data_IF_208991699100
#
_entry.id   IF_208991699100
#
_cell.length_a   1.000
_cell.length_b   1.000
_cell.length_c   1.000
_cell.angle_alpha   90.00
_cell.angle_beta   90.00
_cell.angle_gamma   90.00
#
_symmetry.space_group_name_H-M   'P 1'
#
loop_
_entity.id
_entity.type
_entity.pdbx_description
1 polymer ?
#
# COMPACT_ATOMS: atom_id res chain seq x y z
N UNK A 1 -39.34 20.16 37.09
CA UNK A 1 -38.91 20.43 35.86
C UNK A 1 -37.47 19.80 35.39
N UNK A 2 -37.66 19.76 34.55
CA UNK A 2 -37.45 18.87 33.36
C UNK A 2 -36.43 19.42 32.40
N UNK A 3 -34.82 19.61 32.58
CA UNK A 3 -34.23 19.65 31.64
C UNK A 3 -33.39 18.62 30.53
N UNK A 4 -34.40 18.91 29.20
CA UNK A 4 -33.96 18.43 28.33
C UNK A 4 -33.09 18.61 27.42
N UNK A 5 -31.83 18.45 27.18
CA UNK A 5 -30.59 18.45 26.55
C UNK A 5 -30.64 17.91 25.14
N UNK A 6 -31.27 19.13 23.91
CA UNK A 6 -30.69 18.18 22.98
C UNK A 6 -30.16 18.39 22.16
N UNK A 7 -29.73 16.68 22.12
CA UNK A 7 -28.61 15.94 21.02
C UNK A 7 -29.00 16.58 19.63
N UNK A 8 -27.87 17.97 19.22
CA UNK A 8 -28.15 18.30 17.97
C UNK A 8 -26.74 17.17 17.23
N UNK A 9 -27.10 16.11 16.37
CA UNK A 9 -26.48 15.46 15.35
C UNK A 9 -26.59 16.39 14.11
N UNK A 10 -24.95 16.68 13.91
CA UNK A 10 -24.69 17.96 12.89
C UNK A 10 -23.99 16.37 12.05
N UNK A 11 -25.08 16.40 10.89
CA UNK A 11 -25.18 15.46 9.08
C UNK A 11 -24.31 17.02 8.40
N UNK A 12 -22.76 16.42 8.33
CA UNK A 12 -22.45 17.26 7.40
C UNK A 12 -22.59 16.99 6.04
N UNK A 13 -23.53 17.28 4.90
CA UNK A 13 -23.85 17.30 3.90
C UNK A 13 -22.13 17.31 2.95
N UNK A 14 -22.16 16.53 1.85
CA UNK A 14 -21.01 16.64 0.98
C UNK A 14 -21.04 17.71 0.15
N UNK A 15 -20.75 18.54 -0.15
CA UNK A 15 -20.72 19.29 -1.31
C UNK A 15 -19.15 19.39 -2.33
N UNK A 16 -18.83 19.08 -3.15
CA UNK A 16 -18.31 18.76 -4.64
C UNK A 16 -17.97 20.31 -4.56
N UNK A 17 -16.53 20.61 -4.44
CA UNK A 17 -15.84 21.44 -5.25
C UNK A 17 -14.75 20.70 -5.87
N UNK A 18 -14.69 20.49 -7.36
CA UNK A 18 -13.41 20.53 -8.23
C UNK A 18 -12.40 22.00 -8.08
N UNK A 19 -10.97 21.59 -8.36
CA UNK A 19 -10.26 22.26 -9.02
C UNK A 19 -8.66 22.09 -7.96
N UNK A 20 -7.94 21.96 -8.95
CA UNK A 20 -6.61 22.20 -8.92
C UNK A 20 -5.28 21.83 -8.41
N UNK A 21 -4.53 21.08 -9.49
CA UNK A 21 -2.74 20.58 -9.77
C UNK A 21 -2.46 22.07 -8.65
N UNK A 22 -1.56 21.41 -8.20
CA UNK A 22 -0.62 22.12 -7.14
C UNK A 22 0.14 21.00 -6.90
N UNK A 23 1.43 21.43 -6.95
CA UNK A 23 3.02 20.36 -7.31
C UNK A 23 3.49 21.20 -5.43
N UNK A 24 3.58 19.72 -4.57
CA UNK A 24 4.10 19.56 -3.54
C UNK A 24 5.57 19.40 -4.41
N UNK A 25 6.21 20.74 -3.62
CA UNK A 25 7.73 20.64 -3.50
C UNK A 25 8.16 20.23 -2.20
N UNK A 26 9.30 19.76 -2.09
CA UNK A 26 9.85 18.69 -0.81
C UNK A 26 10.89 19.74 -0.19
N UNK A 27 10.53 20.39 0.52
CA UNK A 27 11.57 20.92 1.43
C UNK A 27 12.23 20.20 2.25
N UNK A 28 13.44 20.24 2.18
CA UNK A 28 14.81 19.54 3.21
C UNK A 28 14.87 20.59 3.97
N UNK A 29 14.12 20.42 5.62
CA UNK A 29 14.14 21.00 6.54
C UNK A 29 15.27 20.33 7.49
N UNK A 30 16.00 20.98 7.84
CA UNK A 30 17.16 20.20 8.97
C UNK A 30 16.10 20.76 10.69
N UNK A 31 16.09 19.85 11.42
CA UNK A 31 15.50 20.42 12.44
C UNK A 31 17.25 20.59 13.28
N UNK A 32 17.24 22.13 13.61
CA UNK A 32 17.69 22.02 15.05
C UNK A 32 17.10 21.84 16.51
N UNK A 33 17.95 21.76 17.32
CA UNK A 33 18.01 20.71 18.56
C UNK A 33 17.03 21.72 19.40
N UNK A 34 15.97 21.44 20.11
CA UNK A 34 15.74 22.59 21.37
C UNK A 34 15.89 21.60 22.48
N UNK A 35 16.35 22.59 23.64
CA UNK A 35 17.72 22.39 24.78
C UNK A 35 16.35 21.96 25.86
N UNK A 36 16.75 20.87 26.14
CA UNK A 36 15.91 20.43 27.52
C UNK A 36 15.79 21.38 28.74
N UNK A 37 15.36 21.81 29.49
CA UNK A 37 15.16 22.33 30.76
C UNK A 37 14.70 21.39 31.58
N UNK A 38 15.55 20.76 32.56
CA UNK A 38 15.57 20.01 33.59
C UNK A 38 14.76 20.34 34.74
N UNK A 39 14.17 20.12 35.20
CA UNK A 39 13.53 20.55 36.05
C UNK A 39 13.85 19.55 36.99
N UNK A 40 14.67 20.10 38.37
CA UNK A 40 14.76 19.47 39.51
C UNK A 40 13.63 18.95 40.47
N UNK A 41 12.75 18.09 40.66
CA UNK A 41 12.10 18.09 41.74
C UNK A 41 12.93 16.57 42.73
N UNK A 42 13.06 17.43 44.00
CA UNK A 42 13.51 16.24 45.23
C UNK A 42 12.69 14.88 45.40
N UNK A 43 13.36 14.34 45.81
CA UNK A 43 12.96 12.39 46.15
C UNK A 43 12.38 12.65 47.82
N UNK A 44 11.70 12.47 47.86
CA UNK A 44 11.31 11.77 49.67
C UNK A 44 11.03 10.53 49.79
N UNK A 45 11.32 9.67 50.42
CA UNK A 45 11.95 7.99 49.60
C UNK A 45 10.41 7.43 50.95
N UNK A 46 9.36 6.75 50.48
CA UNK A 46 8.40 6.37 50.71
C UNK A 46 8.60 4.86 49.79
N UNK A 47 8.33 3.87 51.02
CA UNK A 47 8.48 2.14 50.42
C UNK A 47 7.14 1.87 49.96
N UNK A 48 6.49 2.03 48.72
CA UNK A 48 5.75 1.02 47.91
C UNK A 48 5.63 0.64 46.19
N UNK A 49 6.05 -0.56 46.36
CA UNK A 49 6.35 -1.01 44.82
C UNK A 49 5.05 -1.13 43.97
N UNK A 50 4.37 -0.29 43.46
CA UNK A 50 3.25 0.28 42.74
C UNK A 50 4.11 0.57 41.01
N UNK A 51 4.30 -0.02 40.32
CA UNK A 51 5.05 0.09 38.99
C UNK A 51 3.82 1.15 38.48
N UNK A 52 4.54 2.36 38.73
CA UNK A 52 3.76 4.07 38.27
C UNK A 52 4.40 3.94 36.69
N UNK A 53 3.32 3.63 35.78
CA UNK A 53 3.10 3.72 33.90
C UNK A 53 3.45 5.23 34.44
N UNK A 54 4.27 5.94 33.88
CA UNK A 54 4.53 7.17 33.89
C UNK A 54 3.39 7.91 32.72
N UNK A 55 2.16 8.32 33.15
CA UNK A 55 0.84 8.91 32.41
C UNK A 55 1.47 10.45 31.75
N UNK A 56 2.14 10.88 30.64
CA UNK A 56 2.59 11.84 30.18
C UNK A 56 1.27 12.52 28.92
N UNK A 57 -0.16 13.03 29.79
CA UNK A 57 -0.83 14.20 29.59
C UNK A 57 -0.31 14.91 28.04
N UNK A 58 -0.68 15.14 27.05
CA UNK A 58 -0.47 16.69 26.39
C UNK A 58 -1.54 17.07 26.45
N UNK A 59 -1.98 18.42 26.25
CA UNK A 59 -2.42 19.42 25.98
C UNK A 59 -2.97 19.30 24.87
N UNK A 60 -3.05 18.61 23.76
CA UNK A 60 -3.54 18.08 22.20
C UNK A 60 -4.73 16.83 22.69
N UNK A 61 -5.03 16.48 23.82
CA UNK A 61 -5.80 15.07 24.29
C UNK A 61 -5.12 13.70 24.17
N UNK A 62 -4.02 13.55 23.30
CA UNK A 62 -3.15 12.75 23.57
C UNK A 62 -2.68 12.04 24.57
N UNK A 63 -3.13 11.04 25.41
CA UNK A 63 -2.35 10.40 26.26
C UNK A 63 -1.53 9.25 25.88
N UNK A 64 0.25 9.17 26.56
CA UNK A 64 0.96 8.14 26.36
C UNK A 64 1.23 7.24 27.59
N UNK A 65 0.78 5.66 27.24
CA UNK A 65 1.17 4.86 28.54
C UNK A 65 2.07 3.67 28.07
N UNK A 66 3.27 3.78 28.06
CA UNK A 66 4.25 3.45 28.03
C UNK A 66 4.63 3.27 26.69
N UNK A 67 4.36 2.26 25.48
CA UNK A 67 4.48 2.18 24.11
C UNK A 67 3.16 2.88 23.76
N UNK A 68 1.91 2.62 24.38
CA UNK A 68 0.73 2.58 23.49
C UNK A 68 0.13 4.31 23.67
N UNK A 69 -0.60 4.61 22.70
CA UNK A 69 -1.02 5.71 22.94
C UNK A 69 -2.38 5.31 22.52
N UNK A 70 -3.45 6.58 23.68
CA UNK A 70 -5.03 6.81 23.71
C UNK A 70 -4.97 8.28 23.09
N UNK A 71 -6.57 8.74 23.12
CA UNK A 71 -6.73 9.99 22.96
C UNK A 71 -8.24 10.44 23.25
N UNK A 72 -8.46 11.26 24.34
CA UNK A 72 -9.38 11.98 25.11
C UNK A 72 -9.97 12.85 24.22
N UNK A 73 -11.62 12.60 23.93
CA UNK A 73 -12.48 14.00 23.64
C UNK A 73 -12.74 14.91 24.45
N UNK A 74 -13.48 15.89 24.36
CA UNK A 74 -13.54 16.91 25.22
C UNK A 74 -13.87 16.50 26.40
N UNK A 75 -15.07 15.56 26.47
CA UNK A 75 -15.65 15.08 27.99
C UNK A 75 -14.74 14.15 28.56
N UNK A 76 -13.19 13.83 28.02
CA UNK A 76 -12.47 13.11 28.74
C UNK A 76 -12.40 11.74 28.74
N UNK A 77 -13.54 11.30 27.76
CA UNK A 77 -13.86 9.36 27.30
C UNK A 77 -12.90 9.13 26.31
N UNK A 78 -12.24 8.60 26.47
CA UNK A 78 -11.30 7.84 25.68
C UNK A 78 -12.07 6.96 24.20
N UNK A 79 -11.19 7.77 23.29
CA UNK A 79 -11.75 7.61 21.63
C UNK A 79 -11.95 6.10 21.53
N UNK A 80 -12.64 5.36 20.70
CA UNK A 80 -12.54 4.18 20.11
C UNK A 80 -13.48 4.00 18.90
N UNK A 81 -12.94 3.07 17.93
CA UNK A 81 -13.04 2.74 16.28
C UNK A 81 -12.41 3.60 15.65
N UNK A 82 -12.76 4.02 14.45
CA UNK A 82 -12.50 5.00 13.41
C UNK A 82 -13.17 6.64 13.91
N UNK A 83 -11.54 7.03 14.44
CA UNK A 83 -11.90 8.95 14.75
C UNK A 83 -11.33 9.31 13.37
N UNK A 84 -11.64 10.83 13.46
CA UNK A 84 -10.71 11.86 12.52
C UNK A 84 -10.23 12.61 13.94
N UNK A 85 -8.71 13.24 14.39
CA UNK A 85 -8.60 13.84 15.41
C UNK A 85 -7.43 14.86 13.95
N UNK A 86 -7.76 15.77 14.28
CA UNK A 86 -7.07 17.30 12.96
C UNK A 86 -6.68 16.77 11.91
N UNK A 87 -7.47 16.55 11.42
CA UNK A 87 -7.68 15.76 9.81
C UNK A 87 -7.15 14.48 9.52
N UNK A 88 -6.33 14.03 10.53
CA UNK A 88 -5.85 12.30 10.13
C UNK A 88 -7.18 11.43 11.13
N UNK A 89 -7.21 10.86 9.88
CA UNK A 89 -7.70 9.45 10.68
C UNK A 89 -6.93 7.99 11.05
N UNK A 90 -7.68 8.34 12.49
CA UNK A 90 -7.11 7.19 13.24
C UNK A 90 -7.73 5.52 13.94
N UNK A 91 -7.43 4.48 14.34
CA UNK A 91 -8.33 3.84 15.41
C UNK A 91 -7.82 3.76 16.32
N UNK A 92 -8.79 3.31 16.67
CA UNK A 92 -8.82 2.79 18.77
C UNK A 92 -9.46 1.66 18.43
N UNK A 93 -8.30 0.85 19.57
CA UNK A 93 -9.27 -0.67 19.89
C UNK A 93 -10.60 -0.37 20.57
N UNK A 94 -11.14 -1.26 20.93
CA UNK A 94 -12.17 -1.74 22.60
C UNK A 94 -11.47 -0.93 23.48
N UNK A 95 -9.95 -1.30 23.58
CA UNK A 95 -9.37 -1.19 24.97
C UNK A 95 -9.13 0.71 25.29
N UNK A 96 -9.50 1.11 23.69
CA UNK A 96 -8.76 2.62 23.46
C UNK A 96 -7.97 2.96 22.89
N UNK A 97 -6.67 1.89 23.09
CA UNK A 97 -5.50 1.59 22.54
C UNK A 97 -5.67 2.34 20.28
N UNK A 98 -4.62 3.50 20.60
CA UNK A 98 -4.25 3.28 18.63
C UNK A 98 -4.15 2.69 18.64
N UNK A 99 -4.55 2.04 17.26
CA UNK A 99 -3.56 1.43 16.44
C UNK A 99 -2.16 1.76 15.47
N UNK A 100 -1.39 1.19 16.31
CA UNK A 100 0.15 1.72 15.30
C UNK A 100 0.86 0.88 15.17
N UNK A 101 1.65 1.35 14.12
CA UNK A 101 2.33 0.24 12.86
C UNK A 101 1.75 -0.50 12.17
N UNK A 102 1.56 -2.15 11.83
CA UNK A 102 0.84 -2.78 10.72
C UNK A 102 -0.35 -3.18 11.48
N UNK A 103 -1.42 -3.10 11.00
CA UNK A 103 -3.03 -3.08 11.67
C UNK A 103 -4.34 -4.28 11.49
N UNK A 104 -4.40 -4.97 11.17
CA UNK A 104 -5.70 -5.97 10.42
C UNK A 104 -7.11 -5.22 11.04
N UNK A 105 -7.64 -4.44 10.46
CA UNK A 105 -9.05 -4.32 10.83
C UNK A 105 -9.93 -4.80 9.64
N UNK A 106 -11.14 -5.74 10.09
CA UNK A 106 -11.72 -6.21 9.12
C UNK A 106 -11.49 -6.91 7.57
N UNK A 107 -10.80 -7.81 8.05
CA UNK A 107 -9.77 -8.45 7.08
C UNK A 107 -8.81 -7.56 6.35
N UNK A 108 -9.27 -6.09 6.39
CA UNK A 108 -8.27 -5.21 5.73
C UNK A 108 -6.87 -4.50 6.69
N UNK A 109 -5.38 -5.13 5.65
CA UNK A 109 -4.42 -4.01 5.99
C UNK A 109 -4.13 -2.91 6.16
N UNK A 110 -4.02 -2.14 7.52
CA UNK A 110 -3.67 -0.31 7.28
C UNK A 110 -2.21 -0.42 8.12
N UNK A 111 -1.69 0.58 7.92
CA UNK A 111 -0.69 1.25 8.55
C UNK A 111 -0.91 2.09 9.51
N UNK A 112 -0.68 2.51 10.28
CA UNK A 112 -0.88 4.04 11.28
C UNK A 112 0.62 4.42 11.78
N UNK A 113 0.93 5.78 11.90
CA UNK A 113 1.58 6.28 13.33
C UNK A 113 1.06 7.29 13.86
N UNK A 114 1.16 7.41 15.28
CA UNK A 114 0.55 8.67 15.58
C UNK A 114 1.16 10.08 15.07
N UNK A 115 1.87 10.47 14.29
CA UNK A 115 2.26 11.83 13.51
C UNK A 115 1.30 11.67 12.48
N UNK A 116 0.97 10.58 11.76
CA UNK A 116 0.20 10.99 10.50
C UNK A 116 -1.28 10.30 10.19
N UNK A 117 -1.67 9.67 11.04
CA UNK A 117 -2.52 8.55 11.65
C UNK A 117 -2.39 7.56 10.49
N UNK A 118 -3.93 7.22 9.64
CA UNK A 118 -3.52 6.31 8.66
C UNK A 118 -2.79 6.60 7.38
N UNK A 119 -2.15 5.58 6.95
CA UNK A 119 -1.37 6.21 5.81
C UNK A 119 -1.93 5.49 4.66
N UNK A 120 -1.64 6.62 3.53
CA UNK A 120 -2.72 6.52 2.02
C UNK A 120 -1.65 6.14 1.00
N UNK A 121 -1.55 5.94 0.13
CA UNK A 121 -0.90 6.21 -1.92
C UNK A 121 0.37 5.01 -1.40
N UNK A 122 1.37 5.96 -2.14
CA UNK A 122 2.90 4.73 -1.93
C UNK A 122 3.64 5.83 -0.97
N UNK A 123 3.78 4.84 0.18
CA UNK A 123 4.87 5.75 1.65
C UNK A 123 6.27 4.74 1.55
N UNK A 124 7.26 5.40 1.93
CA UNK A 124 7.96 4.41 2.28
C UNK A 124 8.05 4.65 4.04
N UNK A 125 8.00 3.26 4.14
CA UNK A 125 8.18 3.17 5.55
C UNK A 125 9.15 2.92 6.82
N UNK A 126 9.42 3.09 7.81
CA UNK A 126 10.79 2.94 9.13
C UNK A 126 10.98 1.88 8.04
N UNK A 127 11.09 0.52 8.44
CA UNK A 127 12.03 -0.82 7.35
C UNK A 127 12.38 -0.27 6.44
N UNK A 128 12.36 1.06 5.62
CA UNK A 128 13.33 1.04 4.41
C UNK A 128 12.36 0.64 3.17
N UNK A 129 11.35 0.15 3.15
CA UNK A 129 10.66 -0.73 2.11
C UNK A 129 9.46 0.49 1.80
N UNK A 130 9.08 0.29 0.75
CA UNK A 130 7.97 1.11 -0.01
C UNK A 130 6.66 0.31 -0.06
N UNK A 131 5.32 0.72 0.52
CA UNK A 131 4.22 0.00 -0.31
C UNK A 131 3.19 0.99 -0.97
N UNK A 132 2.50 0.19 -0.98
CA UNK A 132 1.34 1.03 -1.84
C UNK A 132 -0.18 0.78 -0.87
N UNK A 133 -0.76 2.04 -0.32
CA UNK A 133 -2.26 1.61 0.13
C UNK A 133 -3.12 3.01 -1.18
N UNK A 134 -4.25 2.10 -0.96
CA UNK A 134 -5.45 3.04 -1.57
C UNK A 134 -5.84 4.04 -1.07
N UNK A 135 -7.15 4.92 -1.51
CA UNK A 135 -7.31 6.08 -0.68
C UNK A 135 -8.41 5.98 0.51
N UNK A 136 -8.47 4.57 0.50
CA UNK A 136 -9.06 4.02 2.25
C UNK A 136 -7.48 3.76 3.24
N UNK A 137 -7.04 3.59 2.46
CA UNK A 137 -5.81 3.36 3.68
C UNK A 137 -5.46 2.02 3.53
N UNK A 138 -5.99 0.89 2.81
CA UNK A 138 -5.86 -0.51 2.60
C UNK A 138 -4.62 -0.99 1.66
N UNK A 139 -3.94 -1.33 2.38
CA UNK A 139 -2.33 -2.06 1.75
C UNK A 139 -2.96 -2.74 0.52
N UNK A 140 -2.02 -2.38 -0.70
CA UNK A 140 -2.93 -2.56 -2.49
C UNK A 140 -2.02 -3.34 -3.38
N UNK A 141 -1.68 -4.54 -3.27
CA UNK A 141 -0.78 -4.84 -4.60
C UNK A 141 -1.40 -4.35 -5.89
N UNK A 142 -0.68 -5.03 -6.74
CA UNK A 142 -0.70 -4.62 -8.21
C UNK A 142 0.03 -3.35 -9.07
N UNK A 143 -0.28 -2.44 -10.07
CA UNK A 143 0.29 -1.61 -10.58
C UNK A 143 -0.07 -0.47 -10.34
N UNK A 144 0.67 0.67 -10.10
CA UNK A 144 0.52 1.78 -9.88
C UNK A 144 1.50 2.45 -10.97
N UNK A 145 0.53 4.03 -11.56
CA UNK A 145 1.42 4.74 -12.40
C UNK A 145 1.79 5.68 -11.88
N UNK A 146 2.57 6.76 -11.79
CA UNK A 146 3.13 7.67 -11.38
C UNK A 146 4.15 8.36 -11.93
N UNK A 147 3.98 9.65 -11.68
CA UNK A 147 5.01 10.24 -12.86
C UNK A 147 6.21 9.65 -13.67
N UNK A 148 5.24 9.24 -14.86
CA UNK A 148 5.58 8.97 -15.80
C UNK A 148 6.48 6.77 -15.50
N UNK A 149 6.33 6.83 -14.41
CA UNK A 149 6.95 5.17 -13.82
C UNK A 149 5.98 4.71 -13.56
N UNK A 150 5.87 3.11 -14.04
CA UNK A 150 5.67 2.26 -13.78
C UNK A 150 5.69 1.24 -12.39
N UNK A 151 4.91 0.91 -11.11
CA UNK A 151 5.45 0.57 -10.23
C UNK A 151 4.71 -0.99 -9.68
N UNK A 152 5.54 -1.44 -9.79
CA UNK A 152 4.81 -3.31 -9.75
C UNK A 152 4.80 -3.69 -8.08
N UNK A 153 3.55 -3.94 -7.47
CA UNK A 153 3.93 -4.11 -5.76
C UNK A 153 3.00 -5.68 -5.83
N UNK A 154 4.14 -6.48 -4.78
CA UNK A 154 3.72 -7.92 -4.77
C UNK A 154 2.05 -7.59 -4.04
N UNK A 155 1.78 -9.13 -3.77
CA UNK A 155 1.05 -9.53 -2.79
C UNK A 155 0.68 -9.02 -1.79
N UNK A 156 1.78 -8.65 -1.26
CA UNK A 156 1.69 -8.01 -0.04
C UNK A 156 2.10 -6.44 0.41
N UNK A 157 1.46 -6.27 -0.96
CA UNK A 157 1.98 -4.37 -1.21
C UNK A 157 3.17 -3.72 -0.84
N UNK A 158 3.98 -4.48 -1.51
CA UNK A 158 5.10 -3.95 -1.41
C UNK A 158 6.07 -3.80 -2.60
N UNK A 159 6.55 -2.88 -2.62
CA UNK A 159 7.38 -2.41 -4.09
C UNK A 159 8.36 -3.47 -4.40
N UNK A 160 8.13 -4.06 -5.80
CA UNK A 160 8.59 -5.22 -6.00
C UNK A 160 9.67 -4.80 -7.46
N UNK A 161 9.27 -4.92 -8.26
CA UNK A 161 9.62 -4.34 -9.36
C UNK A 161 9.29 -2.92 -9.76
N UNK A 162 9.65 -1.97 -10.81
CA UNK A 162 9.52 -1.31 -11.70
C UNK A 162 9.24 -2.17 -13.59
N UNK A 163 8.12 -1.19 -14.20
CA UNK A 163 7.87 -1.96 -15.32
C UNK A 163 8.33 -0.66 -16.45
N UNK A 164 8.05 -1.44 -17.46
CA UNK A 164 7.94 -0.79 -19.25
C UNK A 164 7.09 -1.15 -19.53
N UNK A 165 6.23 -0.63 -19.96
CA UNK A 165 4.64 -1.30 -21.01
C UNK A 165 5.44 -0.90 -22.36
N UNK A 166 4.05 -1.77 -22.58
CA UNK A 166 4.15 -1.55 -24.24
C UNK A 166 2.99 -2.35 -25.28
N UNK A 167 2.39 -1.97 -25.76
CA UNK A 167 1.25 -2.45 -26.78
C UNK A 167 1.70 -3.41 -27.69
N UNK A 168 1.33 -5.11 -27.17
CA UNK A 168 1.54 -6.04 -27.77
C UNK A 168 0.58 -6.56 -28.84
N UNK A 169 0.20 -7.12 -30.07
CA UNK A 169 -0.51 -8.22 -30.54
C UNK A 169 -0.58 -9.10 -29.88
N UNK A 170 -1.05 -10.14 -28.97
CA UNK A 170 -1.13 -10.71 -28.30
C UNK A 170 -1.63 -12.22 -29.31
N UNK A 171 -1.52 -13.40 -28.87
CA UNK A 171 -1.69 -14.76 -29.83
C UNK A 171 -1.78 -15.87 -28.37
N UNK A 172 -2.49 -16.98 -28.81
CA UNK A 172 -2.22 -18.29 -27.82
C UNK A 172 -2.18 -19.17 -28.67
N UNK A 173 -1.04 -20.62 -27.87
CA UNK A 173 -0.94 -21.62 -28.13
C UNK A 173 -1.03 -22.92 -27.33
N UNK A 174 -1.15 -23.47 -27.83
CA UNK A 174 -1.20 -25.20 -26.49
C UNK A 174 -0.48 -26.33 -27.67
N UNK A 175 -0.47 -27.34 -26.71
CA UNK A 175 0.17 -28.85 -27.56
C UNK A 175 1.98 -28.99 -27.12
N UNK A 176 2.31 -28.24 -27.43
CA UNK A 176 4.24 -28.27 -27.35
C UNK A 176 4.70 -28.83 -25.97
N UNK A 177 5.03 -30.16 -25.48
CA UNK A 177 6.24 -30.60 -24.88
C UNK A 177 7.31 -29.63 -24.25
N UNK A 178 8.22 -28.61 -24.89
CA UNK A 178 9.30 -28.56 -24.28
C UNK A 178 9.17 -26.34 -25.06
N UNK A 179 9.52 -25.72 -24.44
CA UNK A 179 9.87 -24.18 -24.90
C UNK A 179 11.44 -23.94 -25.35
N UNK A 180 11.53 -23.29 -26.01
CA UNK A 180 12.93 -22.53 -26.35
C UNK A 180 14.08 -22.82 -25.08
N UNK A 181 13.90 -22.28 -23.89
CA UNK A 181 14.48 -22.39 -22.97
C UNK A 181 14.65 -24.08 -22.19
N UNK A 182 13.91 -25.13 -22.83
CA UNK A 182 13.50 -26.26 -22.59
C UNK A 182 13.13 -26.72 -21.05
N UNK A 183 12.30 -26.12 -20.95
CA UNK A 183 11.08 -26.37 -20.10
C UNK A 183 9.61 -26.37 -20.70
N UNK A 184 8.66 -27.01 -20.10
CA UNK A 184 7.90 -27.82 -20.00
C UNK A 184 6.87 -26.09 -20.09
N UNK A 185 6.20 -26.02 -21.02
CA UNK A 185 5.45 -24.90 -20.81
C UNK A 185 3.99 -25.36 -19.91
N UNK A 186 3.60 -24.22 -19.40
CA UNK A 186 2.41 -24.23 -18.34
C UNK A 186 1.89 -22.60 -18.51
N UNK A 187 0.57 -22.48 -17.64
CA UNK A 187 -0.17 -21.33 -17.81
C UNK A 187 0.77 -20.50 -16.77
N UNK A 188 1.22 -19.34 -17.39
CA UNK A 188 2.14 -18.48 -17.17
C UNK A 188 3.41 -17.96 -17.69
N UNK A 189 3.44 -19.14 -19.12
CA UNK A 189 4.66 -19.36 -19.78
C UNK A 189 3.89 -18.34 -21.40
N UNK A 190 5.29 -16.98 -21.65
CA UNK A 190 4.60 -16.78 -22.95
C UNK A 190 6.30 -17.16 -23.96
N UNK A 191 6.29 -16.93 -25.33
CA UNK A 191 6.69 -16.39 -26.42
C UNK A 191 6.92 -15.34 -26.71
N UNK A 192 8.33 -14.77 -26.77
CA UNK A 192 8.65 -13.28 -26.98
C UNK A 192 9.33 -13.59 -28.14
N UNK A 193 9.85 -12.05 -28.49
CA UNK A 193 11.29 -11.94 -29.34
C UNK A 193 12.53 -11.42 -28.01
N UNK A 194 13.29 -12.51 -28.32
CA UNK A 194 14.05 -12.29 -26.97
C UNK A 194 14.97 -10.94 -27.32
N UNK A 195 14.97 -10.70 -28.46
CA UNK A 195 15.59 -9.12 -28.43
C UNK A 195 14.96 -8.11 -27.88
N UNK A 196 14.08 -8.00 -27.63
CA UNK A 196 12.97 -7.25 -27.04
C UNK A 196 12.95 -7.16 -25.59
N UNK A 197 12.36 -8.45 -25.64
CA UNK A 197 12.03 -8.94 -24.14
C UNK A 197 12.73 -10.07 -23.82
N UNK A 198 13.98 -10.19 -23.11
CA UNK A 198 14.89 -10.85 -23.05
C UNK A 198 14.47 -12.15 -22.16
N UNK A 199 14.83 -13.36 -22.42
CA UNK A 199 14.26 -14.98 -21.91
C UNK A 199 14.64 -14.65 -20.06
N UNK A 200 13.74 -15.16 -19.11
CA UNK A 200 13.77 -14.87 -17.60
C UNK A 200 13.16 -13.76 -17.55
N UNK A 201 12.71 -13.07 -18.53
CA UNK A 201 11.79 -11.72 -17.71
C UNK A 201 10.25 -11.94 -17.03
N UNK A 202 10.07 -11.27 -15.84
CA UNK A 202 8.74 -11.23 -15.83
C UNK A 202 7.89 -10.32 -16.39
N UNK A 203 6.60 -10.87 -16.84
CA UNK A 203 5.99 -9.80 -17.75
C UNK A 203 4.45 -9.83 -17.13
N UNK A 204 4.22 -8.48 -16.54
CA UNK A 204 2.98 -8.61 -15.67
C UNK A 204 1.40 -8.10 -17.17
N UNK A 205 1.04 -9.10 -17.51
CA UNK A 205 -0.50 -8.62 -18.69
C UNK A 205 -1.35 -8.73 -17.76
N UNK A 206 -1.82 -7.09 -17.57
CA UNK A 206 -3.47 -6.73 -16.70
C UNK A 206 -4.46 -7.30 -17.42
N UNK A 207 -4.42 -8.02 -18.45
CA UNK A 207 -5.81 -9.12 -18.91
C UNK A 207 -6.13 -9.89 -18.14
N UNK A 208 -5.21 -10.27 -17.88
CA UNK A 208 -5.15 -11.37 -16.56
C UNK A 208 -5.05 -11.32 -15.43
N UNK A 209 -4.43 -10.22 -15.14
CA UNK A 209 -3.89 -9.48 -13.80
C UNK A 209 -3.10 -11.07 -13.16
N UNK A 210 -1.98 -11.04 -14.08
CA UNK A 210 -1.32 -11.81 -13.94
C UNK A 210 0.15 -11.62 -14.52
N UNK A 211 1.28 -12.33 -13.79
CA UNK A 211 2.48 -12.08 -13.98
C UNK A 211 3.30 -13.38 -14.95
N UNK A 212 3.55 -13.35 -16.24
CA UNK A 212 3.71 -14.42 -17.05
C UNK A 212 5.17 -14.83 -16.94
N UNK A 213 6.12 -15.97 -17.33
CA UNK A 213 7.49 -15.66 -18.00
C UNK A 213 8.08 -16.32 -19.06
N UNK A 214 8.62 -15.15 -19.57
CA UNK A 214 9.19 -15.02 -21.28
C UNK A 214 10.11 -16.09 -20.79
N UNK A 215 9.67 -17.64 -21.47
CA UNK A 215 11.07 -18.60 -21.45
C UNK A 215 10.46 -19.32 -23.07
N UNK A 216 10.17 -18.90 -23.90
CA UNK A 216 9.74 -19.22 -25.43
C UNK A 216 9.93 -18.50 -26.35
N UNK A 217 10.12 -18.79 -27.84
CA UNK A 217 10.12 -18.21 -28.83
C UNK A 217 9.39 -19.04 -30.04
N UNK A 218 8.74 -17.75 -31.11
CA UNK A 218 8.62 -18.35 -32.38
C UNK A 218 9.30 -17.62 -33.32
N UNK A 219 8.98 -18.71 -34.78
CA UNK A 219 9.38 -17.64 -35.96
C UNK A 219 8.39 -16.47 -35.99
N UNK A 220 7.09 -16.50 -35.90
CA UNK A 220 6.75 -15.44 -35.96
C UNK A 220 6.36 -14.14 -35.33
N UNK A 221 6.77 -14.46 -33.94
CA UNK A 221 6.78 -13.50 -32.35
C UNK A 221 8.02 -12.81 -32.62
N UNK A 222 7.78 -11.47 -33.10
CA UNK A 222 9.04 -10.51 -33.25
C UNK A 222 8.37 -8.78 -32.33
N UNK A 223 9.41 -8.22 -32.11
CA UNK A 223 9.08 -7.16 -31.38
C UNK A 223 8.63 -7.23 -30.10
N UNK A 224 7.24 -6.48 -29.97
CA UNK A 224 6.58 -6.67 -28.98
C UNK A 224 5.16 -7.32 -29.02
N UNK A 225 5.30 -8.37 -29.64
CA UNK A 225 4.17 -9.47 -30.14
C UNK A 225 4.57 -10.40 -28.79
N UNK A 226 3.69 -11.15 -28.70
CA UNK A 226 3.75 -12.01 -27.83
C UNK A 226 2.78 -12.98 -28.19
N UNK A 227 3.21 -14.68 -27.23
CA UNK A 227 2.28 -15.97 -27.35
C UNK A 227 2.50 -16.62 -26.38
N UNK A 228 0.82 -16.88 -25.94
CA UNK A 228 0.65 -17.02 -24.02
C UNK A 228 0.41 -18.78 -24.55
N UNK A 229 0.72 -19.51 -23.63
CA UNK A 229 0.44 -20.53 -23.55
C UNK A 229 -0.67 -21.13 -22.68
N UNK A 230 -1.71 -21.63 -23.54
CA UNK A 230 -2.61 -22.04 -22.54
C UNK A 230 -3.04 -23.96 -22.89
N UNK A 231 -4.16 -24.24 -21.53
CA UNK A 231 -3.60 -25.76 -21.35
C UNK A 231 -4.58 -26.33 -22.88
N UNK A 232 -5.24 -25.56 -23.71
CA UNK A 232 -5.66 -26.16 -24.71
C UNK A 232 -6.13 -25.30 -25.95
N UNK A 233 -6.27 -26.08 -27.13
CA UNK A 233 -6.47 -25.58 -28.49
C UNK A 233 -8.05 -24.62 -28.08
N UNK A 234 -8.89 -25.24 -27.58
CA UNK A 234 -10.30 -24.62 -27.27
C UNK A 234 -10.11 -23.10 -26.23
N UNK A 235 -9.23 -23.32 -25.29
CA UNK A 235 -8.67 -21.66 -24.72
C UNK A 235 -8.06 -21.03 -25.70
N UNK A 236 -6.84 -21.36 -26.61
CA UNK A 236 -6.62 -20.46 -27.53
C UNK A 236 -7.63 -20.26 -28.92
N UNK A 237 -8.49 -20.18 -29.28
CA UNK A 237 -9.63 -20.42 -29.82
C UNK A 237 -10.25 -19.09 -28.96
N UNK A 238 -10.83 -18.95 -27.77
CA UNK A 238 -11.59 -18.57 -27.43
C UNK A 238 -10.82 -17.08 -27.59
N UNK A 239 -9.56 -17.38 -26.95
CA UNK A 239 -8.60 -16.25 -26.47
C UNK A 239 -8.29 -14.95 -27.97
N UNK A 240 -8.10 -16.30 -29.07
CA UNK A 240 -7.95 -15.58 -30.33
C UNK A 240 -6.48 -14.70 -30.53
N UNK A 241 -6.69 -13.48 -31.28
CA UNK A 241 -5.49 -12.70 -31.27
C UNK A 241 -6.74 -11.70 -30.66
N UNK A 242 -5.63 -10.39 -30.11
CA UNK A 242 -5.72 -9.12 -29.42
C UNK A 242 -4.78 -8.03 -28.93
N UNK A 243 -5.30 -7.14 -29.35
CA UNK A 243 -4.67 -6.06 -28.90
C UNK A 243 -4.59 -5.96 -27.09
N UNK A 244 -3.22 -6.25 -26.37
CA UNK A 244 -3.42 -5.91 -25.12
C UNK A 244 -2.20 -5.29 -24.49
N UNK A 245 -2.14 -4.81 -23.03
CA UNK A 245 -1.16 -3.91 -22.78
C UNK A 245 -0.12 -5.24 -22.16
N UNK A 246 1.57 -4.78 -22.58
CA UNK A 246 2.04 -5.90 -21.71
C UNK A 246 2.96 -5.06 -20.62
N UNK A 247 3.92 -5.41 -19.43
CA UNK A 247 4.33 -4.30 -18.57
C UNK A 247 5.50 -5.52 -18.43
N UNK A 248 6.74 -5.26 -19.15
CA UNK A 248 7.83 -6.13 -18.39
C UNK A 248 8.51 -6.01 -17.52
N UNK A 249 8.64 -6.45 -16.55
CA UNK A 249 9.31 -5.63 -15.09
C UNK A 249 10.38 -6.01 -15.13
N UNK A 250 11.18 -4.99 -14.05
CA UNK A 250 13.13 -4.93 -13.84
C UNK A 250 12.71 -4.78 -12.11
N UNK A 251 13.33 -6.03 -11.54
CA UNK A 251 13.16 -6.24 -9.90
C UNK A 251 13.52 -4.99 -9.59
N UNK A 252 13.50 -4.24 -8.40
CA UNK A 252 13.90 -3.39 -7.52
C UNK A 252 15.20 -3.90 -6.65
N UNK A 253 16.47 -3.53 -6.77
CA UNK A 253 17.20 -3.62 -5.79
C UNK A 253 17.04 -3.58 -4.32
#
# INVERSE_FOLDING_TARGET
MLNLKKKLSAIVLASMMLLSSTGFVFADEKIENIDTVAAEATVEESSDVTRTTSVIENNDGWIKRGKDFYYNDEDGEVLKGWQNVDGKHYYFWKDGKMANGWSKINNKTYYFTRENGKHTGICKLDNGKTYNFNKEGVLTPGIVRQKGKILYFDQRGKLASTGKSYKSNASAYSGHSTTSTGQKPRWGTIAVDPKVIPYGSKVYIPYFNKTFIANDCGGAIKGTKIDIFMNSSKECYKFGRRNIEIIVLKDVK
#
